data_IF_330503378173
#
_entry.id   IF_330503378173
#
_cell.length_a   1.000
_cell.length_b   1.000
_cell.length_c   1.000
_cell.angle_alpha   90.00
_cell.angle_beta   90.00
_cell.angle_gamma   90.00
#
_symmetry.space_group_name_H-M   'P 1'
#
loop_
_entity.id
_entity.type
_entity.pdbx_description
1 polymer ?
#
# COMPACT_ATOMS: atom_id res chain seq x y z
N UNK A 1 21.25 9.63 -1.91
CA UNK A 1 20.08 9.75 -2.64
C UNK A 1 19.85 8.77 -3.36
N UNK A 2 20.24 9.21 -4.67
CA UNK A 2 19.51 7.92 -5.82
C UNK A 2 19.77 6.71 -5.97
N UNK A 3 20.53 6.35 -5.09
CA UNK A 3 20.80 4.69 -4.73
C UNK A 3 19.90 4.25 -3.39
N UNK A 4 19.69 5.23 -2.67
CA UNK A 4 18.48 5.00 -1.60
C UNK A 4 16.88 4.98 -2.04
N UNK A 5 16.82 5.73 -3.75
CA UNK A 5 15.30 6.37 -3.96
C UNK A 5 15.51 4.86 -4.62
N UNK A 6 16.49 4.20 -5.67
CA UNK A 6 16.72 3.19 -6.50
C UNK A 6 15.95 1.75 -5.49
N UNK A 7 16.36 2.15 -4.04
CA UNK A 7 16.43 0.47 -3.36
C UNK A 7 14.79 0.72 -2.54
N UNK A 8 14.08 1.46 -3.17
CA UNK A 8 12.81 1.92 -2.04
C UNK A 8 13.55 2.22 -0.53
N UNK A 9 14.59 2.72 -0.02
CA UNK A 9 14.68 3.11 1.50
C UNK A 9 14.80 4.85 1.62
N UNK A 10 14.04 5.31 1.04
CA UNK A 10 13.87 6.98 1.41
C UNK A 10 12.46 6.97 2.04
N UNK A 11 12.07 7.92 3.34
CA UNK A 11 11.18 8.35 3.41
C UNK A 11 9.94 8.44 2.17
N UNK A 12 8.76 8.20 2.75
CA UNK A 12 7.58 8.51 1.32
C UNK A 12 8.31 9.87 0.71
N UNK A 13 8.12 11.07 1.34
CA UNK A 13 8.24 12.36 1.49
C UNK A 13 9.10 12.28 0.79
N UNK A 14 11.01 11.90 0.46
CA UNK A 14 11.44 11.85 -0.22
C UNK A 14 11.68 11.36 -1.45
N UNK A 15 11.32 10.02 -1.27
CA UNK A 15 10.54 9.80 -2.62
C UNK A 15 10.20 10.50 -3.93
N UNK A 16 8.87 11.20 -3.08
CA UNK A 16 7.77 11.86 -4.35
C UNK A 16 8.91 12.98 -4.48
N UNK A 17 9.57 13.53 -3.87
CA UNK A 17 10.55 14.51 -4.29
C UNK A 17 11.56 14.32 -5.40
N UNK A 18 12.46 12.89 -5.29
CA UNK A 18 13.35 12.65 -5.86
C UNK A 18 12.42 12.10 -7.31
N UNK A 19 11.26 11.44 -6.81
CA UNK A 19 10.18 11.41 -8.42
C UNK A 19 9.64 12.53 -9.47
N UNK A 20 9.18 13.65 -8.31
CA UNK A 20 9.00 15.36 -9.23
C UNK A 20 10.02 15.32 -10.02
N UNK A 21 11.72 15.41 -9.19
CA UNK A 21 12.49 15.83 -9.94
C UNK A 21 13.28 15.23 -11.14
N UNK A 22 13.15 14.12 -11.01
CA UNK A 22 13.81 12.83 -12.19
C UNK A 22 12.38 13.51 -13.63
N UNK A 23 11.12 13.42 -13.04
CA UNK A 23 9.97 13.99 -14.58
C UNK A 23 10.70 15.56 -15.02
N UNK A 24 11.32 15.96 -13.77
CA UNK A 24 11.53 17.98 -14.71
C UNK A 24 13.31 17.79 -15.21
N UNK A 25 14.08 16.78 -14.84
CA UNK A 25 15.67 17.05 -14.96
C UNK A 25 15.66 15.70 -15.78
N UNK A 26 16.40 15.85 -17.14
CA UNK A 26 16.80 14.88 -18.24
C UNK A 26 18.24 14.63 -17.75
N UNK A 27 19.16 15.32 -17.08
CA UNK A 27 20.43 15.50 -16.18
C UNK A 27 20.40 14.35 -15.45
N UNK A 28 19.39 14.62 -14.08
CA UNK A 28 19.05 13.83 -13.30
C UNK A 28 18.53 11.96 -13.43
N UNK A 29 17.98 12.57 -14.49
CA UNK A 29 18.05 11.10 -15.42
C UNK A 29 18.85 10.44 -15.57
N UNK A 30 19.87 11.28 -16.75
CA UNK A 30 21.22 10.25 -16.73
C UNK A 30 22.17 9.65 -15.59
N UNK A 31 22.20 10.65 -14.57
CA UNK A 31 22.49 10.51 -13.45
C UNK A 31 22.50 8.63 -12.52
N UNK A 32 20.55 8.92 -12.57
CA UNK A 32 20.17 7.79 -12.58
C UNK A 32 20.57 6.35 -12.68
N UNK A 33 20.67 6.74 -14.26
CA UNK A 33 21.07 5.49 -14.85
C UNK A 33 22.34 5.44 -14.84
N UNK A 34 23.20 5.90 -14.61
CA UNK A 34 24.65 5.81 -14.08
C UNK A 34 24.78 5.07 -12.84
N UNK A 35 24.14 5.39 -12.28
CA UNK A 35 23.80 5.20 -10.77
C UNK A 35 23.90 3.55 -10.19
N UNK A 36 22.52 3.59 -11.80
CA UNK A 36 21.64 1.95 -11.99
C UNK A 36 22.90 0.72 -12.70
N UNK A 37 23.33 1.59 -13.10
CA UNK A 37 24.80 0.41 -13.81
C UNK A 37 26.41 0.24 -13.33
N UNK A 38 26.09 1.10 -12.32
CA UNK A 38 27.58 1.21 -11.46
C UNK A 38 27.09 0.34 -10.08
N UNK A 39 25.85 0.19 -9.77
CA UNK A 39 25.67 -0.96 -9.00
C UNK A 39 26.00 -1.96 -7.90
N UNK A 40 27.04 -2.13 -7.51
CA UNK A 40 27.58 -3.47 -7.08
C UNK A 40 27.09 -4.60 -6.85
N UNK A 41 25.76 -4.56 -6.45
CA UNK A 41 24.49 -5.36 -6.34
C UNK A 41 23.76 -5.70 -7.54
N UNK A 42 24.22 -5.12 -8.48
CA UNK A 42 23.67 -5.47 -9.56
C UNK A 42 24.14 -7.02 -9.60
N UNK A 43 23.03 -8.13 -9.81
CA UNK A 43 22.86 -9.73 -9.83
C UNK A 43 23.31 -10.38 -8.67
N UNK A 44 23.47 -9.56 -6.95
CA UNK A 44 23.53 -10.09 -6.00
C UNK A 44 21.83 -10.05 -5.33
N UNK A 45 21.19 -11.20 -5.60
CA UNK A 45 19.64 -11.29 -4.89
C UNK A 45 20.14 -11.62 -3.22
N UNK A 46 20.48 -10.70 -2.41
CA UNK A 46 20.45 -10.79 -1.48
C UNK A 46 19.38 -11.03 -0.07
N UNK A 47 19.28 -12.09 0.60
CA UNK A 47 17.83 -13.16 1.07
C UNK A 47 17.26 -11.64 1.53
N UNK A 48 17.68 -10.65 1.89
CA UNK A 48 16.66 -9.38 2.24
C UNK A 48 16.30 -8.95 1.12
N UNK A 49 16.79 -8.07 -0.26
CA UNK A 49 16.53 -7.99 -1.74
C UNK A 49 15.01 -8.67 -1.80
N UNK A 50 15.15 -10.14 -1.62
CA UNK A 50 14.34 -11.31 -2.24
C UNK A 50 12.70 -11.06 -0.82
N UNK A 51 13.25 -10.91 -0.09
CA UNK A 51 12.04 -10.89 1.11
C UNK A 51 11.45 -9.26 0.73
N UNK A 52 11.97 -8.11 0.27
CA UNK A 52 11.15 -6.78 -0.05
C UNK A 52 10.41 -7.48 -0.88
N UNK A 53 11.32 -7.66 -2.30
CA UNK A 53 10.35 -7.71 -3.46
C UNK A 53 9.19 -8.89 -3.26
N UNK A 54 9.25 -9.92 -2.57
CA UNK A 54 8.41 -11.11 -2.29
C UNK A 54 7.52 -10.68 -1.65
N UNK A 55 7.90 -9.58 -0.41
CA UNK A 55 6.95 -8.72 0.60
C UNK A 55 6.34 -9.98 1.65
N UNK A 56 7.19 -11.11 1.53
CA UNK A 56 7.01 -12.22 1.97
C UNK A 56 6.48 -11.92 3.90
N UNK A 57 7.05 -11.16 4.50
CA UNK A 57 6.00 -10.75 5.95
C UNK A 57 5.61 -9.53 5.68
N UNK A 58 5.01 -8.72 4.61
CA UNK A 58 3.66 -8.06 4.55
C UNK A 58 2.24 -8.73 5.13
N UNK A 59 1.53 -8.07 5.93
CA UNK A 59 0.32 -8.20 5.83
C UNK A 59 -0.15 -8.32 4.44
N UNK A 60 -1.19 -8.67 4.42
CA UNK A 60 -2.72 -8.31 3.10
C UNK A 60 -3.02 -7.18 3.42
N UNK A 61 -3.78 -6.73 2.37
CA UNK A 61 -4.17 -5.70 2.08
C UNK A 61 -6.04 -5.52 2.96
N UNK A 62 -5.90 -6.90 2.80
CA UNK A 62 -7.42 -7.20 4.26
C UNK A 62 -7.44 -6.94 5.33
N UNK A 63 -5.76 -7.96 5.57
CA UNK A 63 -5.33 -7.85 7.24
C UNK A 63 -5.39 -6.68 7.46
N UNK A 64 -4.30 -5.24 6.47
CA UNK A 64 -4.60 -4.19 6.50
C UNK A 64 -6.06 -3.31 7.28
N UNK A 65 -6.74 -3.64 6.26
CA UNK A 65 -8.32 -3.43 6.73
C UNK A 65 -9.00 -3.74 7.76
N UNK A 66 -8.67 -5.25 8.03
CA UNK A 66 -9.24 -5.39 9.54
C UNK A 66 -8.09 -4.72 10.70
N UNK A 67 -7.28 -4.89 10.64
CA UNK A 67 -6.39 -3.41 11.38
C UNK A 67 -6.83 -2.19 11.41
N UNK A 68 -7.40 -1.57 11.20
CA UNK A 68 -8.10 -0.61 10.84
C UNK A 68 -9.54 -0.51 11.78
N UNK A 69 -10.21 -1.56 11.52
CA UNK A 69 -11.48 -1.89 12.38
C UNK A 69 -11.08 -2.46 13.40
N UNK A 70 -10.23 -2.72 14.05
CA UNK A 70 -9.60 -3.28 15.43
C UNK A 70 -10.17 -4.87 15.23
N UNK A 71 -9.91 -5.11 13.99
CA UNK A 71 -11.09 -6.86 14.00
C UNK A 71 -9.90 -7.69 13.96
N UNK A 72 -9.07 -7.81 14.52
CA UNK A 72 -7.85 -8.58 14.20
C UNK A 72 -7.55 -9.21 16.04
N UNK A 73 -7.36 -10.75 15.50
CA UNK A 73 -6.47 -11.49 16.48
C UNK A 73 -5.00 -10.23 17.61
N UNK A 74 -5.01 -10.22 18.85
CA UNK A 74 -4.25 -9.47 19.66
C UNK A 74 -2.80 -9.65 19.20
N UNK A 75 -2.56 -10.67 18.87
CA UNK A 75 -0.98 -10.94 18.15
C UNK A 75 -0.29 -10.23 16.81
N UNK A 76 -1.78 -10.68 15.83
CA UNK A 76 -1.51 -10.00 14.43
C UNK A 76 -1.72 -8.78 14.55
N UNK A 77 -2.56 -8.02 15.36
CA UNK A 77 -2.80 -6.96 15.28
C UNK A 77 -1.11 -6.24 16.22
N UNK A 78 -0.74 -7.09 16.73
CA UNK A 78 0.81 -6.33 17.15
C UNK A 78 1.68 -6.44 16.15
N UNK A 79 1.65 -7.63 15.50
CA UNK A 79 2.50 -7.94 14.42
C UNK A 79 3.01 -6.68 13.40
N UNK A 80 1.39 -6.26 12.80
CA UNK A 80 1.05 -5.42 12.26
C UNK A 80 1.66 -4.05 12.65
N UNK A 81 1.22 -3.50 14.21
CA UNK A 81 1.76 -2.98 14.19
C UNK A 81 3.19 -2.50 14.40
N UNK A 82 4.01 -3.53 14.41
CA UNK A 82 5.76 -3.40 14.38
C UNK A 82 6.05 -3.46 13.58
N UNK A 83 5.26 -4.11 12.29
CA UNK A 83 5.93 -3.89 10.68
C UNK A 83 5.28 -2.39 10.30
N UNK A 84 4.24 -1.88 10.67
CA UNK A 84 4.52 -0.14 10.09
C UNK A 84 5.14 0.72 10.96
N UNK A 85 5.30 0.53 12.09
CA UNK A 85 6.18 1.30 13.44
C UNK A 85 7.36 1.22 13.24
N UNK A 86 7.91 0.05 13.39
CA UNK A 86 9.00 -0.10 13.87
C UNK A 86 9.77 -1.03 12.30
N UNK A 87 9.23 -1.17 11.70
CA UNK A 87 10.07 -1.89 9.92
C UNK A 87 9.70 -0.72 8.79
N UNK A 88 8.61 -0.21 9.48
CA UNK A 88 8.27 1.27 8.67
C UNK A 88 8.29 0.65 6.89
N UNK A 89 8.12 -0.31 6.44
CA UNK A 89 7.57 -1.06 5.49
C UNK A 89 6.53 0.20 4.43
N UNK A 90 7.60 0.60 3.88
CA UNK A 90 6.61 1.62 2.32
C UNK A 90 5.32 1.24 1.93
N UNK A 91 5.58 0.23 1.32
CA UNK A 91 4.13 -0.46 0.63
C UNK A 91 3.15 -0.66 2.02
N UNK A 92 3.37 -1.68 2.83
CA UNK A 92 2.00 -1.60 4.24
C UNK A 92 1.66 -0.19 4.89
N UNK A 93 2.73 0.83 4.81
CA UNK A 93 2.21 1.97 4.85
C UNK A 93 1.48 3.10 3.64
N UNK A 94 1.86 2.85 2.71
CA UNK A 94 1.06 3.03 1.61
C UNK A 94 -0.51 2.61 1.74
N UNK A 95 -0.54 1.05 1.53
CA UNK A 95 -1.57 0.86 1.48
C UNK A 95 -2.78 0.88 2.74
N UNK A 96 -2.23 0.90 4.41
CA UNK A 96 -2.68 1.52 4.94
C UNK A 96 -3.84 3.30 4.98
N UNK A 97 -2.65 3.89 4.53
CA UNK A 97 -3.05 4.99 4.34
C UNK A 97 -4.24 5.78 2.92
N UNK A 98 -4.08 4.44 1.90
CA UNK A 98 -5.52 4.58 1.36
C UNK A 98 -6.81 3.52 1.85
N UNK A 99 -6.46 2.95 2.67
CA UNK A 99 -7.40 2.61 3.14
C UNK A 99 -8.18 3.33 4.49
N UNK A 100 -7.15 4.03 5.06
CA UNK A 100 -7.68 5.29 5.84
C UNK A 100 -8.60 6.69 4.80
N UNK A 101 -7.90 6.99 3.39
CA UNK A 101 -9.06 7.79 2.95
C UNK A 101 -9.98 7.16 2.35
N UNK A 102 -10.07 5.74 2.29
CA UNK A 102 -11.30 5.25 1.90
C UNK A 102 -12.46 5.34 2.74
N UNK A 103 -12.17 4.90 4.01
CA UNK A 103 -12.92 5.10 5.01
C UNK A 103 -13.63 6.19 5.81
N UNK A 104 -12.87 7.46 5.45
CA UNK A 104 -13.28 8.42 5.78
C UNK A 104 -14.03 9.16 4.51
N UNK A 105 -13.97 8.57 3.36
CA UNK A 105 -14.81 9.26 1.88
C UNK A 105 -16.02 8.70 2.16
N UNK A 106 -16.70 7.57 2.95
CA UNK A 106 -17.48 6.80 2.64
C UNK A 106 -18.37 6.39 4.00
N UNK A 107 -18.84 7.95 4.85
CA UNK A 107 -20.39 7.49 5.35
C UNK A 107 -21.83 7.56 4.31
N UNK A 108 -21.37 7.92 3.52
CA UNK A 108 -22.51 7.82 3.08
C UNK A 108 -22.76 7.16 1.49
N UNK A 109 -21.60 7.24 0.60
CA UNK A 109 -21.49 6.29 -0.83
C UNK A 109 -21.91 4.62 -0.26
N UNK A 110 -21.44 4.11 0.85
CA UNK A 110 -22.30 2.73 0.71
C UNK A 110 -23.77 2.23 1.03
N UNK A 111 -23.87 3.10 1.51
CA UNK A 111 -25.70 3.66 2.54
C UNK A 111 -26.75 3.18 0.80
N UNK A 112 -25.95 4.81 0.14
CA UNK A 112 -26.99 4.49 -1.41
C UNK A 112 -26.72 3.56 -1.81
N UNK A 113 -25.91 2.86 -2.13
CA UNK A 113 -25.56 1.49 -2.92
C UNK A 113 -26.24 0.52 -2.76
N UNK A 114 -26.05 0.45 -1.20
CA UNK A 114 -26.89 -1.16 -0.88
C UNK A 114 -28.56 -0.72 -0.60
N UNK A 115 -29.21 0.44 -0.17
CA UNK A 115 -30.20 1.04 -0.68
C UNK A 115 -31.13 1.02 -2.43
N UNK A 116 -29.46 1.15 -3.73
CA UNK A 116 -30.14 1.04 -4.74
C UNK A 116 -30.14 -0.57 -5.12
N UNK A 117 -29.17 -1.12 -4.28
CA UNK A 117 -29.43 -2.71 -4.61
C UNK A 117 -30.97 -3.53 -3.86
N UNK A 118 -31.02 -2.81 -2.98
CA UNK A 118 -32.21 -3.29 -2.06
C UNK A 118 -33.49 -2.69 -2.77
N UNK A 119 -33.66 -1.59 -3.17
CA UNK A 119 -34.91 -1.23 -4.26
C UNK A 119 -34.99 -1.94 -5.70
N UNK A 120 -33.45 -2.40 -6.23
CA UNK A 120 -34.13 -2.89 -7.66
C UNK A 120 -34.46 -4.72 -7.15
N UNK A 121 -34.02 -4.81 -6.01
CA UNK A 121 -34.06 -6.19 -5.55
C UNK A 121 -35.73 -6.66 -5.15
N UNK A 122 -36.54 -5.30 -4.65
CA UNK A 122 -37.48 -5.44 -3.90
C UNK A 122 -38.59 -6.83 -4.60
N UNK A 123 -38.67 -6.95 -6.18
CA UNK A 123 -39.58 -7.32 -7.14
C UNK A 123 -39.19 -8.68 -6.79
N UNK A 124 -38.64 -9.09 -6.44
CA UNK A 124 -37.72 -11.17 -5.89
C UNK A 124 -38.03 -10.94 -4.46
N UNK A 125 -38.55 -10.10 -3.64
CA UNK A 125 -38.67 -9.98 -2.40
C UNK A 125 -40.27 -10.22 -2.39
N UNK A 126 -40.72 -10.23 -3.16
CA UNK A 126 -42.61 -9.89 -3.30
C UNK A 126 -43.12 -11.24 -3.85
N UNK A 127 -42.43 -11.69 -4.82
CA UNK A 127 -42.88 -13.36 -5.37
C UNK A 127 -43.53 -14.31 -4.47
N UNK A 128 -42.80 -14.55 -3.57
CA UNK A 128 -42.95 -15.37 -2.37
C UNK A 128 -44.57 -15.59 -1.70
N UNK A 129 -44.79 -14.37 -2.17
CA UNK A 129 -46.52 -14.58 -1.39
C UNK A 129 -47.76 -14.61 -2.05
N UNK A 130 -48.22 -15.31 -3.33
CA UNK A 130 -49.03 -15.70 -3.98
C UNK A 130 -49.33 -17.25 -4.58
#
# INVERSE_FOLDING_TARGET
MLRAYLADNLPGGDQARVEKALRDSASLRARLEDVRNNRADVGLHTLGAIWRRGRLTCPSRQQLGSYLLEALAPDLASYITFHIEVVECPYCQANLADLKTQADASPGASQTRHHRILQSSQHLLTDENR
#
